data_IF_491692878384
#
_entry.id   IF_491692878384
#
_cell.length_a   1.000
_cell.length_b   1.000
_cell.length_c   1.000
_cell.angle_alpha   90.00
_cell.angle_beta   90.00
_cell.angle_gamma   90.00
#
_symmetry.space_group_name_H-M   'P 1'
#
loop_
_entity.id
_entity.type
_entity.pdbx_description
1 polymer ?
#
# COMPACT_ATOMS: atom_id res chain seq x y z
N UNK A 1 -14.29 26.19 2.50
CA UNK A 1 -15.19 25.24 3.55
C UNK A 1 -15.88 23.63 2.53
N UNK A 2 -15.70 22.92 2.82
CA UNK A 2 -17.01 21.60 2.74
C UNK A 2 -16.17 20.84 2.64
N UNK A 3 -16.08 19.77 4.05
CA UNK A 3 -16.23 18.95 4.70
C UNK A 3 -16.90 18.04 4.32
N UNK A 4 -16.47 16.56 3.54
CA UNK A 4 -17.38 15.44 3.92
C UNK A 4 -16.82 13.67 4.08
N UNK A 5 -17.38 13.38 5.34
CA UNK A 5 -16.47 12.00 5.91
C UNK A 5 -17.73 11.17 5.92
N UNK A 6 -17.45 10.23 5.76
CA UNK A 6 -18.44 8.79 6.12
C UNK A 6 -19.29 8.45 5.29
N UNK A 7 -19.75 6.96 5.40
CA UNK A 7 -19.24 6.10 5.65
C UNK A 7 -18.76 5.02 4.73
N UNK A 8 -17.88 4.19 4.28
CA UNK A 8 -17.39 2.91 3.33
C UNK A 8 -17.40 2.98 1.92
N UNK A 9 -17.16 3.83 0.78
CA UNK A 9 -16.87 3.82 -0.32
C UNK A 9 -15.74 3.24 -1.32
N UNK A 10 -15.46 3.31 -1.61
CA UNK A 10 -14.08 2.68 -2.76
C UNK A 10 -13.20 4.30 -3.04
N UNK A 11 -12.17 3.66 -3.03
CA UNK A 11 -10.82 4.23 -3.36
C UNK A 11 -11.14 5.02 -4.52
N UNK A 12 -10.86 6.17 -4.39
CA UNK A 12 -11.14 7.32 -5.86
C UNK A 12 -9.79 6.96 -6.92
N UNK A 13 -10.10 7.22 -7.91
CA UNK A 13 -8.96 6.79 -9.42
C UNK A 13 -7.64 8.18 -8.82
N UNK A 14 -8.08 8.97 -8.67
CA UNK A 14 -6.83 10.30 -7.57
C UNK A 14 -6.24 9.42 -6.80
N UNK A 15 -7.12 9.17 -5.90
CA UNK A 15 -6.36 8.66 -4.48
C UNK A 15 -5.43 7.22 -4.44
N UNK A 16 -5.77 6.33 -5.88
CA UNK A 16 -5.19 5.42 -5.52
C UNK A 16 -3.77 6.05 -6.95
N UNK A 17 -3.86 6.72 -7.79
CA UNK A 17 -2.87 7.30 -8.34
C UNK A 17 -2.22 7.87 -7.16
N UNK A 18 -2.19 8.73 -6.51
CA UNK A 18 -1.65 9.41 -5.33
C UNK A 18 -0.52 8.48 -4.33
N UNK A 19 -0.93 7.51 -4.18
CA UNK A 19 -0.83 6.39 -3.75
C UNK A 19 0.43 5.79 -4.47
N UNK A 20 -0.22 5.74 -5.58
CA UNK A 20 1.13 4.66 -6.85
C UNK A 20 2.70 4.92 -6.74
N UNK A 21 2.23 6.96 -6.92
CA UNK A 21 3.28 7.62 -7.22
C UNK A 21 3.97 7.51 -5.91
N UNK A 22 3.48 7.78 -4.37
CA UNK A 22 4.23 7.67 -3.46
C UNK A 22 5.42 6.52 -3.29
N UNK A 23 4.18 5.24 -3.27
CA UNK A 23 4.88 4.01 -3.27
C UNK A 23 6.30 4.20 -4.38
N UNK A 24 5.86 4.65 -5.71
CA UNK A 24 7.25 4.32 -6.25
C UNK A 24 8.04 5.90 -5.81
N UNK A 25 7.68 6.81 -5.22
CA UNK A 25 8.91 7.66 -4.95
C UNK A 25 9.92 6.86 -4.14
N UNK A 26 9.13 6.17 -2.56
CA UNK A 26 9.94 5.64 -1.73
C UNK A 26 10.75 4.25 -2.52
N UNK A 27 10.00 3.34 -3.03
CA UNK A 27 10.96 2.37 -3.85
C UNK A 27 12.49 3.09 -4.80
N UNK A 28 12.10 3.92 -5.05
CA UNK A 28 13.47 4.76 -5.87
C UNK A 28 14.22 5.62 -5.37
N UNK A 29 13.70 5.62 -4.05
CA UNK A 29 14.68 6.52 -3.24
C UNK A 29 15.28 5.48 -2.27
N UNK A 30 15.07 4.28 -2.54
CA UNK A 30 16.01 3.20 -1.47
C UNK A 30 15.90 3.39 -0.11
N UNK A 31 14.87 3.98 0.44
CA UNK A 31 14.74 4.33 1.44
C UNK A 31 13.47 2.88 1.93
N UNK A 32 13.96 2.27 3.09
CA UNK A 32 13.24 1.40 3.95
C UNK A 32 11.79 1.73 4.09
N UNK A 33 10.62 1.13 3.36
CA UNK A 33 9.17 1.29 3.23
C UNK A 33 8.43 1.24 4.49
N UNK A 34 9.32 1.12 5.88
CA UNK A 34 8.64 0.52 6.54
C UNK A 34 7.89 1.69 7.50
N UNK A 35 9.04 2.87 7.83
CA UNK A 35 8.67 3.91 8.29
C UNK A 35 7.48 5.09 7.91
N UNK A 36 7.65 4.96 6.53
CA UNK A 36 6.10 5.98 5.95
C UNK A 36 5.18 5.09 5.87
N UNK A 37 5.12 3.67 5.33
CA UNK A 37 3.67 2.97 5.73
C UNK A 37 3.40 2.81 7.19
N UNK A 38 4.10 2.65 8.15
CA UNK A 38 3.57 3.50 9.84
C UNK A 38 3.18 4.90 9.96
N UNK A 39 3.43 5.77 9.44
CA UNK A 39 3.02 6.87 9.54
C UNK A 39 1.48 6.56 8.71
N UNK A 40 1.78 6.19 7.76
CA UNK A 40 0.39 6.03 6.74
C UNK A 40 -0.68 5.38 7.25
N UNK A 41 -0.33 3.95 8.61
CA UNK A 41 -1.31 3.28 9.08
C UNK A 41 -1.39 4.22 10.21
N UNK A 42 -0.96 5.57 10.51
CA UNK A 42 -1.42 5.85 11.70
C UNK A 42 -2.56 7.27 11.18
N UNK A 43 -1.98 7.67 10.13
CA UNK A 43 -2.95 8.47 9.37
C UNK A 43 -4.64 8.51 8.81
N UNK A 44 -4.52 6.95 8.65
CA UNK A 44 -5.16 6.25 7.79
C UNK A 44 -6.14 5.99 8.45
N UNK A 45 -7.71 5.93 8.62
CA UNK A 45 -8.71 4.78 9.26
C UNK A 45 -8.96 3.92 8.52
N UNK A 46 -9.60 2.75 9.28
CA UNK A 46 -10.23 1.99 8.34
C UNK A 46 -9.18 0.65 7.70
N UNK A 47 -9.98 -0.29 6.78
CA UNK A 47 -9.28 -0.99 5.79
C UNK A 47 -7.50 -0.43 5.55
N UNK A 48 -7.59 0.85 5.09
CA UNK A 48 -6.45 0.98 3.93
C UNK A 48 -5.23 1.39 5.39
N UNK A 49 -5.79 1.82 6.72
CA UNK A 49 -4.78 1.81 7.83
C UNK A 49 -4.29 0.85 8.24
N UNK A 50 -5.21 -0.25 8.64
CA UNK A 50 -5.02 -1.64 8.61
C UNK A 50 -3.98 -2.45 7.84
N UNK A 51 -3.86 -2.44 6.48
CA UNK A 51 -3.24 -3.01 5.51
C UNK A 51 -1.91 -2.52 5.37
N UNK A 52 -1.63 -1.12 5.86
CA UNK A 52 -0.40 -0.27 5.76
C UNK A 52 0.36 -0.64 6.72
N UNK A 53 -0.65 -0.97 8.38
CA UNK A 53 -0.01 -1.38 9.18
C UNK A 53 0.56 -3.10 8.84
N UNK A 54 0.08 -3.89 8.13
CA UNK A 54 0.12 -4.87 8.25
C UNK A 54 1.66 -5.52 7.03
N UNK A 55 1.67 -3.99 5.94
CA UNK A 55 2.57 -4.16 5.17
C UNK A 55 3.89 -4.05 5.90
N UNK A 56 3.87 -3.00 6.90
CA UNK A 56 4.87 -2.25 7.68
C UNK A 56 5.23 -3.32 8.73
N UNK A 57 4.93 -3.89 9.39
CA UNK A 57 4.92 -5.25 10.47
C UNK A 57 5.84 -6.41 9.39
N UNK A 58 5.82 -6.63 7.92
CA UNK A 58 6.40 -7.52 7.29
C UNK A 58 7.53 -7.29 6.73
N UNK A 59 7.59 -5.86 6.37
CA UNK A 59 9.01 -5.10 6.10
C UNK A 59 9.86 -5.30 6.75
N UNK A 60 9.48 -5.15 8.14
CA UNK A 60 9.83 -4.89 9.45
C UNK A 60 10.46 -6.14 10.20
N UNK A 61 9.92 -6.99 9.76
CA UNK A 61 10.44 -8.39 10.09
C UNK A 61 11.06 -8.76 8.95
N UNK A 62 11.74 -8.08 7.54
CA UNK A 62 12.31 -8.26 6.61
C UNK A 62 12.12 -9.52 5.51
N UNK A 63 10.62 -9.50 5.83
CA UNK A 63 9.90 -9.53 4.33
C UNK A 63 10.42 -9.06 3.18
N UNK A 64 10.30 -9.23 1.95
CA UNK A 64 10.46 -8.50 0.77
C UNK A 64 9.22 -8.33 0.44
N UNK A 65 8.87 -7.27 -0.19
CA UNK A 65 8.08 -5.85 -0.32
C UNK A 65 6.49 -6.86 -1.16
N UNK A 66 7.06 -7.87 -2.25
CA UNK A 66 6.85 -9.04 -3.38
C UNK A 66 5.51 -9.74 -2.31
N UNK A 67 6.32 -10.58 -1.36
CA UNK A 67 6.14 -11.73 -0.66
C UNK A 67 4.81 -10.86 0.15
N UNK A 68 4.93 -9.97 0.92
CA UNK A 68 4.28 -8.63 1.48
C UNK A 68 3.09 -8.32 0.96
N UNK A 69 3.02 -8.23 -0.54
CA UNK A 69 1.90 -7.69 -1.03
C UNK A 69 1.01 -8.80 -1.56
N UNK A 70 1.53 -9.83 -2.30
CA UNK A 70 0.85 -11.70 -2.41
C UNK A 70 0.47 -11.78 -1.47
N UNK A 71 0.72 -11.47 0.37
CA UNK A 71 -0.14 -12.00 1.10
C UNK A 71 -1.37 -10.87 1.38
N UNK A 72 -1.85 -9.75 0.56
CA UNK A 72 -2.94 -9.44 1.20
C UNK A 72 -3.81 -9.60 -0.60
N UNK A 73 -3.68 -10.52 -1.27
CA UNK A 73 -4.34 -10.78 -2.71
C UNK A 73 -5.88 -9.94 -2.35
N UNK A 74 -6.74 -9.97 -1.55
CA UNK A 74 -7.43 -8.81 -1.19
C UNK A 74 -7.65 -7.50 -1.50
N UNK A 75 -6.62 -7.06 -1.09
CA UNK A 75 -6.15 -5.48 -1.23
C UNK A 75 -4.97 -5.34 -2.52
N UNK A 76 -4.23 -5.98 -2.63
CA UNK A 76 -3.59 -5.95 -3.83
C UNK A 76 -3.82 -7.23 -5.02
N UNK A 77 -3.93 -7.13 -6.42
CA UNK A 77 -3.70 -8.20 -6.63
C UNK A 77 -2.24 -8.59 -7.23
N UNK A 78 -2.47 -10.08 -7.49
CA UNK A 78 -0.53 -11.04 -7.11
C UNK A 78 0.29 -10.19 -8.08
N UNK A 79 1.30 -9.41 -7.64
CA UNK A 79 2.07 -8.74 -8.26
C UNK A 79 2.90 -9.29 -9.13
N UNK A 80 3.19 -10.78 -8.83
CA UNK A 80 3.45 -12.05 -9.74
C UNK A 80 3.16 -11.80 -11.02
N UNK A 81 1.71 -11.75 -11.10
CA UNK A 81 1.00 -11.76 -12.52
C UNK A 81 1.26 -11.20 -13.70
N UNK A 82 1.78 -10.15 -13.39
CA UNK A 82 1.92 -8.93 -14.51
C UNK A 82 3.25 -9.18 -15.40
N UNK A 83 4.24 -9.55 -14.30
CA UNK A 83 5.95 -9.93 -15.00
C UNK A 83 5.93 -11.24 -16.03
N UNK A 84 5.14 -12.07 -15.97
CA UNK A 84 5.76 -12.95 -16.69
C UNK A 84 4.92 -12.35 -18.38
N UNK A 85 6.81 -12.27 -18.84
CA UNK A 85 6.46 -12.46 -20.37
C UNK A 85 5.10 -13.85 -20.81
N UNK A 86 4.32 -13.27 -22.17
CA UNK A 86 3.39 -14.47 -22.80
C UNK A 86 4.65 -15.19 -23.32
N UNK A 87 4.45 -16.43 -23.40
CA UNK A 87 4.97 -17.78 -23.53
C UNK A 87 4.92 -17.84 -25.13
#
# INVERSE_FOLDING_TARGET
MASNSSPGSAISLEQLAALNDELRALVRAGVPLEKPLRAMAADMPGRLGEVASRLAARLESGQSLEASLDAEPESFPPCTARWLPPG
#
